data_IF_014124620790
#
_entry.id   IF_014124620790
#
_cell.length_a   1.000
_cell.length_b   1.000
_cell.length_c   1.000
_cell.angle_alpha   90.00
_cell.angle_beta   90.00
_cell.angle_gamma   90.00
#
_symmetry.space_group_name_H-M   'P 1'
#
loop_
_entity.id
_entity.type
_entity.pdbx_description
1 polymer ?
#
# COMPACT_ATOMS: atom_id res chain seq x y z
N UNK A 1 14.31 15.33 29.32
CA UNK A 1 13.96 15.55 27.55
C UNK A 1 13.90 14.17 26.96
N UNK A 2 13.69 12.91 27.44
CA UNK A 2 12.49 11.92 26.73
C UNK A 2 11.15 12.05 26.19
N UNK A 3 10.70 12.98 27.55
CA UNK A 3 8.72 12.96 27.29
C UNK A 3 8.87 14.09 26.29
N UNK A 4 9.17 15.63 26.34
CA UNK A 4 8.60 15.70 25.67
C UNK A 4 8.96 15.67 24.09
N UNK A 5 9.83 14.52 23.79
CA UNK A 5 9.88 14.05 22.38
C UNK A 5 8.90 13.37 21.73
N UNK A 6 7.91 12.25 22.98
CA UNK A 6 6.97 11.85 22.62
C UNK A 6 5.73 12.64 22.13
N UNK A 7 5.75 13.53 23.13
CA UNK A 7 3.93 14.66 23.14
C UNK A 7 4.53 15.02 21.48
N UNK A 8 5.76 15.77 21.23
CA UNK A 8 6.03 16.19 19.66
C UNK A 8 5.80 15.15 18.50
N UNK A 9 6.09 13.56 18.59
CA UNK A 9 6.27 12.81 17.74
C UNK A 9 4.50 12.22 17.81
N UNK A 10 3.52 12.50 18.71
CA UNK A 10 2.04 12.02 18.97
C UNK A 10 1.49 13.10 18.34
N UNK A 11 1.91 14.45 18.58
CA UNK A 11 0.91 15.64 17.47
C UNK A 11 1.23 15.42 16.04
N UNK A 12 2.72 15.10 15.48
CA UNK A 12 2.68 15.04 14.13
C UNK A 12 2.09 13.94 13.48
N UNK A 13 1.86 12.40 14.42
CA UNK A 13 1.43 11.43 13.84
C UNK A 13 -0.27 11.94 13.18
N UNK A 14 -0.85 12.59 14.92
CA UNK A 14 -1.95 12.79 14.60
C UNK A 14 -2.43 13.50 13.69
N UNK A 15 -1.44 14.80 13.60
CA UNK A 15 -1.87 15.51 12.12
C UNK A 15 -1.60 14.80 10.87
N UNK A 16 -0.70 14.34 10.69
CA UNK A 16 -0.31 13.31 9.46
C UNK A 16 -1.87 12.29 9.35
N UNK A 17 -2.25 12.00 10.31
CA UNK A 17 -3.37 11.20 10.12
C UNK A 17 -4.80 12.36 9.47
N UNK A 18 -4.90 12.99 10.42
CA UNK A 18 -5.61 14.19 10.33
C UNK A 18 -6.02 14.89 8.55
N UNK A 19 -4.74 14.91 8.01
CA UNK A 19 -4.21 15.42 6.78
C UNK A 19 -4.39 14.04 5.71
N UNK A 20 -4.12 12.78 5.94
CA UNK A 20 -4.95 11.50 5.32
C UNK A 20 -6.62 11.24 5.29
N UNK A 21 -7.02 11.52 6.29
CA UNK A 21 -8.28 11.74 6.29
C UNK A 21 -9.23 12.68 5.85
N UNK A 22 -8.45 14.21 5.78
CA UNK A 22 -9.10 15.42 4.98
C UNK A 22 -8.93 14.41 3.67
N UNK A 23 -7.89 14.44 2.86
CA UNK A 23 -7.00 14.22 2.08
C UNK A 23 -8.39 13.10 1.29
N UNK A 24 -8.72 11.88 1.98
CA UNK A 24 -9.03 10.73 1.42
C UNK A 24 -11.12 11.61 1.44
N UNK A 25 -11.43 12.41 2.26
CA UNK A 25 -12.31 13.12 1.91
C UNK A 25 -12.57 13.48 0.73
N UNK A 26 -11.59 14.44 0.44
CA UNK A 26 -11.45 15.57 -0.90
C UNK A 26 -11.34 14.70 -1.92
N UNK A 27 -10.74 13.88 -2.59
CA UNK A 27 -10.72 12.73 -3.37
C UNK A 27 -11.82 11.99 -3.08
N UNK A 28 -12.61 12.22 -2.67
CA UNK A 28 -14.12 10.81 -3.13
C UNK A 28 -14.90 12.00 -2.95
N UNK A 29 -15.01 13.32 -3.38
CA UNK A 29 -15.68 14.41 -3.41
C UNK A 29 -14.91 14.78 -4.98
N UNK A 30 -14.08 14.92 -5.41
CA UNK A 30 -13.78 15.48 -6.49
C UNK A 30 -13.42 14.31 -7.53
N UNK A 31 -13.79 12.89 -7.32
CA UNK A 31 -13.99 11.99 -8.31
C UNK A 31 -15.12 11.25 -7.40
N UNK A 32 -16.17 11.58 -8.10
CA UNK A 32 -17.42 11.10 -7.48
C UNK A 32 -17.24 9.02 -7.94
N UNK A 33 -16.96 9.34 -9.09
CA UNK A 33 -16.87 7.69 -9.86
C UNK A 33 -15.63 7.10 -9.35
N UNK A 34 -14.61 7.52 -8.68
CA UNK A 34 -13.88 6.92 -8.19
C UNK A 34 -14.01 5.39 -7.42
N UNK A 35 -15.11 5.23 -6.74
CA UNK A 35 -16.32 4.65 -5.70
C UNK A 35 -16.25 3.64 -7.18
N UNK A 36 -17.02 3.90 -8.11
CA UNK A 36 -17.42 3.38 -8.84
C UNK A 36 -16.34 2.12 -9.97
N UNK A 37 -15.11 2.95 -9.68
CA UNK A 37 -13.79 2.72 -10.58
C UNK A 37 -13.42 1.25 -9.65
N UNK A 38 -13.10 1.88 -7.99
CA UNK A 38 -13.28 0.62 -7.28
C UNK A 38 -14.18 -0.62 -7.02
N UNK A 39 -15.27 -0.08 -7.33
CA UNK A 39 -16.39 -0.99 -6.75
C UNK A 39 -16.38 -1.79 -7.96
N UNK A 40 -15.90 -1.75 -9.27
CA UNK A 40 -15.52 -2.56 -10.68
C UNK A 40 -14.27 -3.02 -10.53
N UNK A 41 -14.53 -3.96 -9.39
CA UNK A 41 -12.91 -5.13 -8.86
C UNK A 41 -12.49 -5.87 -10.41
N UNK A 42 -13.63 -5.85 -10.91
CA UNK A 42 -13.44 -7.20 -12.14
C UNK A 42 -12.42 -6.36 -13.25
N UNK A 43 -12.65 -4.63 -13.14
CA UNK A 43 -11.82 -4.00 -14.25
C UNK A 43 -10.25 -3.77 -13.93
N UNK A 44 -10.08 -3.78 -12.87
CA UNK A 44 -8.70 -3.65 -12.15
C UNK A 44 -8.23 -5.27 -12.28
N UNK A 45 -9.11 -6.17 -11.88
CA UNK A 45 -8.39 -7.81 -12.21
C UNK A 45 -8.23 -7.89 -13.66
N UNK A 46 -9.26 -7.34 -14.72
CA UNK A 46 -8.64 -7.68 -16.38
C UNK A 46 -7.39 -6.82 -16.59
N UNK A 47 -7.35 -5.53 -15.95
CA UNK A 47 -6.70 -4.47 -16.06
C UNK A 47 -4.66 -4.68 -16.13
N UNK A 48 -5.08 -6.24 -14.70
CA UNK A 48 -3.84 -6.71 -14.09
C UNK A 48 -3.28 -8.06 -14.73
N UNK A 49 -4.48 -8.75 -14.74
CA UNK A 49 -4.47 -10.28 -15.74
C UNK A 49 -3.80 -9.68 -16.96
N UNK A 50 -3.90 -8.77 -17.42
CA UNK A 50 -3.32 -8.68 -19.17
C UNK A 50 -1.79 -8.35 -18.84
N UNK A 51 -1.09 -8.24 -17.83
CA UNK A 51 0.51 -8.42 -17.36
C UNK A 51 0.68 -9.87 -17.50
N UNK A 52 -0.20 -11.29 -17.62
CA UNK A 52 0.06 -12.44 -17.37
C UNK A 52 1.04 -12.89 -16.33
N UNK A 53 1.73 -13.19 -16.31
CA UNK A 53 3.33 -13.83 -15.81
C UNK A 53 3.96 -12.60 -15.11
N UNK A 54 3.92 -11.10 -15.95
CA UNK A 54 4.24 -10.24 -14.93
C UNK A 54 4.11 -9.81 -13.82
N UNK A 55 2.54 -10.02 -14.10
CA UNK A 55 1.50 -9.39 -12.71
C UNK A 55 2.09 -10.09 -11.44
N UNK A 56 2.86 -11.07 -11.08
CA UNK A 56 3.20 -11.31 -9.81
C UNK A 56 4.45 -10.55 -9.43
N UNK A 57 5.46 -10.20 -10.14
CA UNK A 57 6.27 -9.04 -10.60
C UNK A 57 5.91 -7.88 -10.06
N UNK A 58 5.30 -7.29 -10.94
CA UNK A 58 4.46 -6.09 -10.65
C UNK A 58 4.04 -5.77 -8.93
N UNK A 59 3.59 -6.58 -8.70
CA UNK A 59 2.58 -6.66 -7.38
C UNK A 59 4.09 -6.58 -6.28
N UNK A 60 4.81 -7.73 -6.47
CA UNK A 60 6.25 -7.55 -5.39
C UNK A 60 7.35 -6.45 -5.14
N UNK A 61 7.07 -5.63 -6.74
CA UNK A 61 7.36 -4.31 -6.72
C UNK A 61 6.94 -3.77 -6.06
N UNK A 62 5.43 -3.30 -6.38
CA UNK A 62 4.47 -2.06 -5.81
C UNK A 62 4.92 -2.25 -3.99
N UNK A 63 4.49 -3.25 -3.29
CA UNK A 63 5.18 -4.52 -2.33
C UNK A 63 6.08 -3.76 -1.89
N UNK A 64 7.36 -3.87 -2.43
CA UNK A 64 8.73 -3.11 -2.13
C UNK A 64 8.64 -2.02 -2.05
N UNK A 65 7.84 -1.16 -2.89
CA UNK A 65 8.17 0.25 -3.10
C UNK A 65 7.34 1.26 -2.16
N UNK A 66 5.96 0.86 -1.79
CA UNK A 66 5.33 0.82 -0.86
C UNK A 66 5.99 1.19 0.75
N UNK A 67 7.11 -0.12 1.36
CA UNK A 67 7.17 -0.48 2.27
C UNK A 67 8.75 0.76 2.44
N UNK A 68 9.47 1.28 1.27
CA UNK A 68 10.31 1.95 0.83
C UNK A 68 9.84 3.04 1.64
N UNK A 69 8.71 3.99 0.72
CA UNK A 69 8.39 5.17 0.69
C UNK A 69 7.17 5.87 1.26
N UNK A 70 6.37 4.46 1.78
CA UNK A 70 5.15 4.47 2.79
C UNK A 70 4.03 5.53 2.19
N UNK A 71 3.55 6.08 1.09
CA UNK A 71 2.72 6.93 1.08
C UNK A 71 1.03 6.23 0.82
N UNK A 72 1.22 4.64 1.00
CA UNK A 72 0.31 3.35 0.24
C UNK A 72 0.02 2.70 1.27
N UNK A 73 -1.07 2.65 2.10
CA UNK A 73 -1.16 1.23 3.00
C UNK A 73 -0.83 -0.10 2.29
N UNK A 74 -0.10 -0.74 3.12
CA UNK A 74 -0.03 -1.78 2.51
C UNK A 74 -0.91 -3.00 2.42
N UNK A 75 -1.85 -2.61 3.27
CA UNK A 75 -3.44 -3.36 3.77
C UNK A 75 -3.85 -3.76 1.86
N UNK A 76 -3.99 -2.61 1.20
CA UNK A 76 -4.92 -2.24 -0.08
C UNK A 76 -4.14 -3.29 -0.78
N UNK A 77 -2.54 -2.85 -1.30
CA UNK A 77 -1.68 -4.18 -1.66
C UNK A 77 -1.42 -6.15 -1.15
N UNK A 78 -2.33 -5.86 0.00
CA UNK A 78 -2.20 -7.41 0.34
C UNK A 78 -3.83 -7.53 -0.09
N UNK A 79 -4.55 -7.05 -0.13
CA UNK A 79 -6.32 -7.00 -0.58
C UNK A 79 -5.77 -7.31 -1.92
N UNK A 80 -5.29 -6.61 -2.42
CA UNK A 80 -5.37 -7.20 -4.50
C UNK A 80 -4.82 -8.35 -4.50
N UNK A 81 -3.42 -8.60 -3.96
CA UNK A 81 -2.82 -10.14 -4.18
C UNK A 81 -3.95 -10.75 -3.85
N UNK A 82 -4.53 -11.19 -2.68
CA UNK A 82 -5.43 -12.03 -2.65
C UNK A 82 -6.65 -12.08 -3.68
N UNK A 83 -7.39 -10.77 -3.96
CA UNK A 83 -8.47 -10.95 -5.29
C UNK A 83 -7.61 -11.32 -6.47
N UNK A 84 -6.15 -10.67 -6.84
CA UNK A 84 -6.05 -11.05 -7.93
C UNK A 84 -5.34 -12.27 -8.22
N UNK A 85 -4.28 -13.05 -7.25
CA UNK A 85 -4.06 -14.60 -7.38
C UNK A 85 -4.81 -15.50 -6.45
N UNK A 86 -6.11 -15.62 -5.61
CA UNK A 86 -6.56 -15.94 -4.41
C UNK A 86 -6.05 -15.77 -3.44
N UNK A 87 -6.63 -16.24 -2.38
CA UNK A 87 -6.15 -16.65 -0.87
C UNK A 87 -4.68 -16.47 -0.97
N UNK A 88 -3.98 -18.08 -1.28
CA UNK A 88 -2.87 -18.80 -0.87
C UNK A 88 -1.64 -17.63 -1.55
N UNK A 89 -1.71 -18.21 -3.12
CA UNK A 89 -0.98 -17.74 -3.83
C UNK A 89 -0.68 -15.73 -4.10
N UNK A 90 -1.66 -15.20 -3.47
CA UNK A 90 -1.81 -14.04 -3.14
C UNK A 90 -1.04 -13.56 -1.72
N UNK A 91 -0.99 -14.22 -1.00
CA UNK A 91 -0.37 -14.62 0.63
C UNK A 91 0.61 -14.49 0.23
N UNK A 92 1.13 -15.64 -0.32
CA UNK A 92 2.77 -15.75 -0.27
C UNK A 92 3.54 -14.50 -1.55
N UNK A 93 2.82 -14.01 -2.60
CA UNK A 93 3.60 -12.76 -3.11
C UNK A 93 3.76 -11.67 -2.45
N UNK A 94 2.56 -11.34 -1.18
CA UNK A 94 2.44 -10.39 -0.16
C UNK A 94 3.81 -10.78 0.87
N UNK A 95 3.94 -11.97 0.66
CA UNK A 95 5.12 -12.32 2.06
C UNK A 95 6.57 -12.26 1.45
N UNK A 96 6.69 -12.38 0.30
CA UNK A 96 7.34 -12.33 -0.61
C UNK A 96 8.28 -10.85 -0.81
N UNK A 97 7.05 -9.86 -1.16
CA UNK A 97 7.14 -8.50 -1.42
C UNK A 97 7.42 -7.92 0.23
N UNK A 98 6.88 -8.29 1.20
CA UNK A 98 7.38 -7.63 2.35
C UNK A 98 8.39 -8.10 2.74
N UNK A 99 9.16 -9.20 2.55
CA UNK A 99 10.60 -9.74 2.82
C UNK A 99 11.25 -8.98 2.13
N UNK A 100 11.06 -8.49 1.25
CA UNK A 100 11.88 -8.26 -0.20
C UNK A 100 12.40 -6.61 0.52
N UNK A 101 11.45 -5.79 0.82
CA UNK A 101 11.22 -4.65 1.15
C UNK A 101 11.65 -4.17 2.41
N UNK A 102 10.78 -5.43 3.41
CA UNK A 102 12.04 -4.80 4.79
C UNK A 102 13.42 -5.28 4.63
N UNK A 103 14.36 -5.99 3.91
CA UNK A 103 15.38 -6.53 3.79
C UNK A 103 15.93 -4.71 3.12
N UNK A 104 15.91 -4.67 2.34
CA UNK A 104 15.99 -3.48 1.47
C UNK A 104 16.23 -2.05 2.50
N UNK A 105 15.10 -2.01 3.38
CA UNK A 105 14.67 -1.17 4.38
C UNK A 105 15.72 -1.29 5.29
N UNK A 106 16.16 -2.18 5.55
CA UNK A 106 17.02 -2.00 6.55
C UNK A 106 18.29 -2.00 5.84
N UNK A 107 18.40 -2.48 4.79
CA UNK A 107 19.92 -2.13 4.21
C UNK A 107 20.18 -1.05 4.16
N UNK A 108 19.31 0.38 3.80
CA UNK A 108 19.20 1.46 3.46
C UNK A 108 19.43 2.03 4.70
N UNK A 109 18.53 1.87 5.74
CA UNK A 109 18.73 2.48 7.00
C UNK A 109 20.35 2.63 7.75
N UNK A 110 21.05 1.21 7.24
CA UNK A 110 21.89 1.24 7.89
C UNK A 110 23.30 1.94 7.42
N UNK A 111 23.48 2.04 5.88
CA UNK A 111 23.93 2.99 5.38
C UNK A 111 23.91 4.97 6.27
#
# INVERSE_FOLDING_TARGET
>A
MKEKRKYSQLVILAVLLLAIIIGFIVLLRCYPNLLEFFTDQAKIREYIMQYGVRAPFILIGLQVFQIIFAPIPGHLIGFAAGYLFGAFKGTLLCLAGIFIGASIAFWIGRL
#
